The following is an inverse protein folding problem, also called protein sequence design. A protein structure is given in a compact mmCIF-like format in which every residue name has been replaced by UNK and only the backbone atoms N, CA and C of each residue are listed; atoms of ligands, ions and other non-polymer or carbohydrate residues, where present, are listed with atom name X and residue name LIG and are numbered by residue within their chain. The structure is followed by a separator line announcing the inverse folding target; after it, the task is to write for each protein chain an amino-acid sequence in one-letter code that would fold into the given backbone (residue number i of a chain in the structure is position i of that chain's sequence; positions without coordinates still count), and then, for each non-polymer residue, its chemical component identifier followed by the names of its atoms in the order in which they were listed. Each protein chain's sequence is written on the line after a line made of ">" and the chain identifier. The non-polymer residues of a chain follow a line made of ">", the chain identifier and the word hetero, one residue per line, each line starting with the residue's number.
data_IF_955960545627
#
_entry.id   IF_955960545627
#
_cell.length_a   1.000
_cell.length_b   1.000
_cell.length_c   1.000
_cell.angle_alpha   90.00
_cell.angle_beta   90.00
_cell.angle_gamma   90.00
#
_symmetry.space_group_name_H-M   'P 1'
#
loop_
_entity.id
_entity.type
_entity.pdbx_description
1 polymer ?
#
# COMPACT_ATOMS: atom_id res chain seq x y z
N UNK A 1 14.32 -17.31 -2.76
CA UNK A 1 14.39 -15.83 -3.45
C UNK A 1 12.81 -15.20 -3.39
N UNK A 2 13.45 -13.92 -3.55
CA UNK A 2 12.14 -13.25 -3.80
C UNK A 2 11.46 -12.82 -4.79
N UNK A 3 9.83 -13.49 -4.86
CA UNK A 3 9.46 -13.06 -5.63
C UNK A 3 8.13 -12.55 -5.52
N UNK A 4 8.22 -11.96 -6.57
CA UNK A 4 6.84 -10.62 -6.88
C UNK A 4 5.39 -11.57 -7.27
N UNK A 5 4.30 -11.89 -6.36
CA UNK A 5 3.04 -12.25 -6.65
C UNK A 5 2.38 -11.33 -7.34
N UNK A 6 1.90 -12.02 -8.95
CA UNK A 6 0.97 -10.96 -9.80
C UNK A 6 1.93 -9.04 -9.83
N UNK A 7 2.86 -9.37 -9.96
CA UNK A 7 3.89 -7.86 -10.22
C UNK A 7 3.97 -7.07 -8.82
N UNK A 8 3.55 -7.86 -7.77
CA UNK A 8 3.39 -6.71 -6.64
C UNK A 8 4.57 -7.44 -5.35
N UNK A 9 4.98 -6.63 -4.48
CA UNK A 9 5.39 -6.95 -3.37
C UNK A 9 5.33 -5.60 -2.36
N UNK A 10 5.06 -6.36 -0.77
CA UNK A 10 5.59 -4.93 0.13
C UNK A 10 7.04 -5.05 0.39
N UNK A 11 7.47 -3.79 0.56
CA UNK A 11 8.59 -3.63 0.71
C UNK A 11 8.83 -2.74 2.26
N UNK A 12 9.91 -2.52 2.84
CA UNK A 12 10.43 -1.29 3.80
C UNK A 12 11.67 -0.88 3.77
N UNK A 13 12.28 -0.22 3.28
CA UNK A 13 13.38 1.07 3.14
C UNK A 13 14.26 1.23 4.77
N UNK A 14 15.12 0.69 4.85
CA UNK A 14 15.47 1.01 6.14
C UNK A 14 17.34 1.81 5.53
N UNK A 15 17.47 2.63 6.92
CA UNK A 15 18.83 3.24 7.07
C UNK A 15 20.09 2.16 7.41
N UNK A 16 21.27 2.39 7.25
CA UNK A 16 22.18 1.57 7.76
C UNK A 16 22.60 1.42 9.54
N UNK A 17 21.73 1.85 10.27
CA UNK A 17 21.67 1.38 11.67
C UNK A 17 20.25 0.54 11.43
N UNK A 18 19.42 -0.02 11.19
CA UNK A 18 18.49 -0.72 10.34
C UNK A 18 17.21 -0.51 11.10
N UNK A 19 17.24 1.33 11.12
CA UNK A 19 15.86 1.89 11.31
C UNK A 19 15.21 1.91 9.92
N UNK A 20 13.53 1.91 10.05
CA UNK A 20 12.47 2.13 9.08
C UNK A 20 13.09 3.36 8.44
N UNK A 21 13.43 3.94 7.35
CA UNK A 21 12.76 5.41 6.57
C UNK A 21 11.68 5.60 5.88
N UNK A 22 11.00 4.31 5.29
CA UNK A 22 9.68 4.09 4.90
C UNK A 22 9.26 2.67 4.62
N UNK A 23 7.84 2.42 4.81
CA UNK A 23 7.05 0.92 3.95
C UNK A 23 6.48 1.55 2.55
N UNK A 24 7.06 0.42 1.92
CA UNK A 24 6.60 0.71 0.13
C UNK A 24 5.73 -0.42 -0.19
N UNK A 25 4.91 -0.61 -1.42
CA UNK A 25 4.29 -1.29 -2.12
C UNK A 25 5.31 -1.19 -3.08
N UNK A 26 5.71 -2.33 -4.03
CA UNK A 26 6.71 -2.35 -4.80
C UNK A 26 5.72 -3.08 -6.08
N UNK A 27 5.84 -2.29 -7.21
CA UNK A 27 5.28 -3.04 -8.85
C UNK A 27 5.98 -3.15 -9.56
N UNK A 28 6.16 -4.49 -10.40
CA UNK A 28 7.12 -4.65 -11.31
C UNK A 28 6.39 -4.78 -12.52
N UNK A 29 7.03 -4.06 -13.53
CA UNK A 29 6.42 -3.92 -14.59
C UNK A 29 7.82 -3.95 -15.68
N UNK A 30 7.63 -4.90 -17.08
CA UNK A 30 8.34 -4.91 -17.94
C UNK A 30 9.18 -6.26 -17.45
N UNK A 31 10.21 -6.56 -18.37
CA UNK A 31 11.07 -7.86 -17.83
C UNK A 31 10.25 -9.80 -18.07
N UNK A 32 9.28 -9.05 -19.06
CA UNK A 32 8.32 -10.26 -19.69
C UNK A 32 10.15 -10.77 -21.15
N UNK A 33 9.73 -11.80 -21.24
CA UNK A 33 10.23 -12.60 -22.98
C UNK A 33 8.72 -12.03 -23.61
N UNK A 34 8.66 -11.53 -24.79
CA UNK A 34 7.70 -11.94 -25.73
C UNK A 34 7.87 -13.31 -26.37
N UNK A 35 7.51 -14.31 -26.33
CA UNK A 35 7.28 -15.48 -26.58
C UNK A 35 7.35 -15.98 -28.11
N UNK A 36 6.90 -14.47 -28.89
CA UNK A 36 6.99 -14.09 -29.97
C UNK A 36 8.11 -13.80 -30.91
N UNK A 37 9.17 -13.12 -30.46
CA UNK A 37 10.46 -12.96 -30.84
C UNK A 37 11.66 -13.44 -30.42
N UNK A 38 12.54 -14.02 -30.58
CA UNK A 38 13.69 -14.35 -30.18
C UNK A 38 14.68 -13.58 -30.62
N UNK A 39 14.42 -12.52 -31.28
CA UNK A 39 15.66 -11.53 -31.61
C UNK A 39 15.37 -9.73 -30.49
N UNK A 40 14.04 -9.54 -30.42
CA UNK A 40 14.18 -8.46 -29.50
C UNK A 40 14.88 -8.25 -28.19
N UNK A 41 15.68 -7.28 -28.00
CA UNK A 41 16.50 -7.07 -26.77
C UNK A 41 14.60 -7.27 -25.68
N UNK A 42 15.29 -7.43 -23.98
CA UNK A 42 14.17 -8.38 -23.40
C UNK A 42 13.73 -6.29 -23.10
N UNK A 43 12.60 -6.33 -22.35
CA UNK A 43 12.23 -4.66 -22.20
C UNK A 43 12.80 -4.43 -21.19
N UNK A 44 13.59 -3.17 -20.79
CA UNK A 44 13.87 -2.64 -19.47
C UNK A 44 13.23 -3.32 -18.23
N UNK A 45 13.48 -3.67 -16.89
CA UNK A 45 12.78 -3.68 -15.87
C UNK A 45 12.37 -2.32 -15.45
N UNK A 46 10.97 -2.29 -15.00
CA UNK A 46 10.67 -1.03 -14.55
C UNK A 46 9.90 -1.32 -13.01
N UNK A 47 10.21 -0.07 -12.36
CA UNK A 47 9.88 -0.27 -10.87
C UNK A 47 9.34 0.67 -10.48
N UNK A 48 7.77 0.55 -10.22
CA UNK A 48 6.81 1.50 -9.36
C UNK A 48 7.05 1.33 -8.04
N UNK A 49 7.63 2.98 -7.07
CA UNK A 49 7.57 2.10 -5.83
C UNK A 49 6.58 3.22 -5.42
N UNK A 50 5.42 2.45 -4.35
CA UNK A 50 4.08 3.29 -4.00
C UNK A 50 4.52 3.62 -2.46
N UNK A 51 4.53 5.01 -2.02
CA UNK A 51 5.02 4.82 -0.61
C UNK A 51 4.19 6.22 -0.17
N UNK A 52 3.80 6.36 0.96
CA UNK A 52 3.46 7.45 1.58
C UNK A 52 3.73 8.51 1.24
N UNK A 53 2.68 9.64 0.97
CA UNK A 53 3.09 11.22 0.15
C UNK A 53 3.93 11.96 1.45
N UNK A 54 3.99 11.90 2.26
CA UNK A 54 4.65 12.00 3.81
C UNK A 54 6.48 11.51 3.40
N UNK A 55 6.37 10.36 2.95
CA UNK A 55 7.79 10.21 3.13
C UNK A 55 8.71 10.13 1.80
N UNK A 56 7.69 10.39 0.63
CA UNK A 56 8.17 10.39 -1.22
C UNK A 56 9.40 11.12 -1.00
N UNK A 57 9.64 12.30 -0.58
CA UNK A 57 10.59 13.10 -0.82
C UNK A 57 12.35 12.47 0.05
N UNK A 58 11.81 12.23 1.11
CA UNK A 58 12.34 11.23 1.84
C UNK A 58 13.33 9.98 1.47
N UNK A 59 11.98 9.28 0.79
CA UNK A 59 12.61 8.16 0.05
C UNK A 59 13.73 8.39 -1.23
N UNK A 60 13.03 9.35 -2.15
CA UNK A 60 13.93 10.06 -2.75
C UNK A 60 15.27 10.20 -2.75
N UNK A 61 15.33 11.38 -1.87
CA UNK A 61 17.29 11.27 -1.17
C UNK A 61 17.56 10.21 -0.66
N UNK A 62 16.73 9.15 -0.41
CA UNK A 62 17.79 8.55 0.39
C UNK A 62 18.21 7.21 -0.72
N UNK A 63 17.07 6.79 -2.06
CA UNK A 63 17.56 6.09 -2.90
C UNK A 63 18.64 6.83 -3.80
N UNK A 64 18.70 8.30 -4.28
CA UNK A 64 19.36 9.01 -4.52
C UNK A 64 21.21 8.80 -4.06
N UNK A 65 21.03 8.87 -2.90
CA UNK A 65 22.31 8.51 -1.89
C UNK A 65 22.87 7.48 -2.36
N UNK A 66 22.05 6.23 -2.20
CA UNK A 66 22.80 5.18 -3.22
C UNK A 66 22.79 4.61 -4.20
N UNK A 67 22.12 5.55 -5.10
CA UNK A 67 22.83 5.44 -6.33
C UNK A 67 23.83 5.79 -7.06
N UNK A 68 24.36 4.32 -7.43
CA UNK A 68 26.31 3.96 -8.24
C UNK A 68 25.56 4.91 -9.58
N UNK A 69 27.49 5.63 -9.75
CA UNK A 69 27.32 6.65 -10.60
C UNK A 69 27.38 5.31 -12.05
N UNK A 70 27.70 4.28 -12.36
CA UNK A 70 27.71 3.47 -13.40
C UNK A 70 26.46 2.35 -13.09
N UNK A 71 25.23 2.48 -12.39
CA UNK A 71 24.10 1.43 -12.41
C UNK A 71 23.57 1.84 -13.32
N UNK A 72 23.19 2.52 -14.54
CA UNK A 72 22.36 2.50 -15.52
C UNK A 72 20.49 2.96 -14.85
N UNK A 73 20.47 3.27 -13.24
CA UNK A 73 19.22 3.12 -12.72
C UNK A 73 18.99 4.48 -12.88
N UNK A 74 17.72 5.02 -13.43
CA UNK A 74 16.89 6.20 -13.22
C UNK A 74 15.88 5.89 -11.87
N UNK A 75 16.28 6.97 -11.03
CA UNK A 75 15.06 7.06 -10.17
C UNK A 75 14.48 8.65 -10.65
N UNK A 76 12.81 8.80 -10.48
CA UNK A 76 12.32 9.53 -10.49
C UNK A 76 10.88 9.83 -10.19
N UNK A 77 10.32 11.12 -9.98
CA UNK A 77 8.97 10.74 -8.55
C UNK A 77 8.09 11.37 -10.16
N UNK A 78 7.20 10.58 -9.92
CA UNK A 78 6.09 10.23 -10.73
C UNK A 78 4.47 10.42 -10.24
N UNK A 79 4.40 11.01 -8.52
CA UNK A 79 3.41 11.31 -8.23
C UNK A 79 2.73 12.24 -8.57
N UNK A 80 2.63 12.95 -9.53
CA UNK A 80 1.83 13.90 -10.46
C UNK A 80 1.28 13.17 -11.61
N UNK A 81 2.08 12.14 -12.10
CA UNK A 81 1.55 11.33 -13.06
C UNK A 81 0.76 9.55 -12.91
N UNK A 82 1.05 9.45 -11.77
CA UNK A 82 0.59 7.88 -11.29
C UNK A 82 -0.39 8.24 -9.95
N UNK A 83 -1.74 7.91 -9.82
CA UNK A 83 -2.70 8.04 -9.15
C UNK A 83 -2.54 6.69 -8.40
N UNK A 84 -2.84 6.73 -7.14
CA UNK A 84 -2.98 5.15 -6.05
C UNK A 84 -4.03 5.46 -5.47
N UNK A 85 -4.71 4.38 -5.27
CA UNK A 85 -5.97 4.05 -5.00
C UNK A 85 -6.45 2.94 -3.86
N UNK A 86 -6.91 2.48 -2.95
CA UNK A 86 -7.08 1.30 -2.25
C UNK A 86 -9.18 1.17 -2.35
N UNK A 87 -8.89 -0.27 -2.82
CA UNK A 87 -10.78 -0.40 -3.38
C UNK A 87 -11.03 -2.18 -2.34
N UNK A 88 -11.88 -1.77 -1.65
CA UNK A 88 -12.03 -2.92 -1.08
C UNK A 88 -13.64 -3.88 -1.33
N UNK A 89 -12.43 -5.21 -2.37
CA UNK A 89 -13.41 -6.25 -2.89
C UNK A 89 -12.31 -6.75 -3.72
N UNK A 90 -13.07 -7.28 -5.06
CA UNK A 90 -12.01 -8.41 -5.85
C UNK A 90 -12.15 -7.31 -6.95
N UNK A 91 -11.96 -6.96 -8.14
CA UNK A 91 -12.18 -6.89 -9.51
C UNK A 91 -13.26 -8.33 -10.09
N UNK A 92 -14.19 -7.35 -11.04
CA UNK A 92 -14.86 -8.30 -11.51
C UNK A 92 -14.61 -9.42 -12.91
N UNK A 93 -15.17 -9.96 -13.45
CA UNK A 93 -14.33 -11.07 -14.31
C UNK A 93 -13.61 -10.12 -15.87
N UNK A 94 -13.79 -9.13 -15.85
CA UNK A 94 -13.65 -8.08 -16.77
C UNK A 94 -12.01 -7.67 -16.85
N UNK A 95 -11.54 -8.04 -15.40
CA UNK A 95 -9.92 -7.90 -14.95
C UNK A 95 -9.78 -6.24 -15.10
N UNK A 96 -8.46 -5.93 -14.95
CA UNK A 96 -8.14 -4.61 -14.86
C UNK A 96 -8.09 -3.54 -15.89
N UNK A 97 -8.75 -2.58 -16.04
CA UNK A 97 -9.06 -1.77 -17.38
C UNK A 97 -7.73 -1.54 -18.12
N UNK A 98 -7.10 -1.20 -19.31
CA UNK A 98 -6.32 -0.89 -19.39
C UNK A 98 -5.82 0.77 -19.38
N UNK A 99 -4.58 1.05 -19.01
CA UNK A 99 -4.12 2.67 -18.30
C UNK A 99 -3.93 2.16 -16.78
N UNK A 100 -4.12 1.09 -16.13
CA UNK A 100 -4.74 0.58 -14.64
C UNK A 100 -3.82 -0.39 -14.27
N UNK A 101 -3.32 -0.59 -12.98
CA UNK A 101 -2.56 -1.99 -12.60
C UNK A 101 -2.92 -2.22 -11.59
N UNK A 102 -3.59 -3.32 -10.93
CA UNK A 102 -4.36 -3.72 -9.92
C UNK A 102 -3.75 -4.56 -9.32
N UNK A 103 -3.96 -5.14 -7.93
CA UNK A 103 -3.33 -6.49 -7.19
C UNK A 103 -3.99 -6.27 -5.43
N UNK A 104 -4.47 -7.32 -5.11
CA UNK A 104 -4.30 -7.68 -3.36
C UNK A 104 -3.73 -7.00 -3.06
N UNK A 105 -3.69 -5.93 -2.30
CA UNK A 105 -2.62 -5.57 -1.38
C UNK A 105 -1.99 -6.29 -0.65
N UNK A 106 -0.44 -6.34 -0.98
CA UNK A 106 0.06 -7.43 -0.38
C UNK A 106 0.65 -7.57 1.49
N UNK A 107 -0.10 -6.76 1.95
CA UNK A 107 0.28 -6.07 3.34
C UNK A 107 -0.61 -6.99 3.98
N UNK A 108 -2.25 -6.99 4.00
CA UNK A 108 -3.52 -7.47 4.70
C UNK A 108 -4.37 -7.68 3.29
N UNK A 109 -5.23 -8.84 3.36
CA UNK A 109 -6.16 -8.99 2.94
C UNK A 109 -7.28 -7.88 3.14
N UNK A 110 -7.79 -7.35 4.32
CA UNK A 110 -8.59 -6.40 4.79
C UNK A 110 -8.48 -4.82 3.55
N UNK A 111 -7.30 -5.14 3.28
CA UNK A 111 -7.38 -3.58 2.33
C UNK A 111 -8.07 -3.69 1.17
N UNK A 112 -8.04 -4.86 0.86
CA UNK A 112 -8.94 -5.16 -0.63
C UNK A 112 -7.60 -5.11 -1.61
N UNK A 113 -7.81 -4.49 -3.05
CA UNK A 113 -7.14 -3.97 -4.02
C UNK A 113 -6.60 -2.98 -3.65
N UNK A 114 -5.06 -3.04 -3.92
CA UNK A 114 -4.37 -1.24 -4.28
C UNK A 114 -4.25 -1.09 -5.86
N UNK A 115 -4.50 0.01 -6.48
CA UNK A 115 -5.14 0.13 -7.50
C UNK A 115 -4.22 1.08 -8.05
N UNK A 116 -3.53 1.06 -9.43
CA UNK A 116 -1.99 2.26 -9.79
C UNK A 116 -3.13 2.74 -11.52
N UNK A 117 -3.12 3.94 -11.14
CA UNK A 117 -3.54 4.66 -12.76
C UNK A 117 -2.03 5.41 -12.95
N UNK A 118 -2.27 4.91 -14.67
CA UNK A 118 -1.14 4.83 -14.94
C UNK A 118 -1.01 5.94 -16.32
N UNK A 119 -2.13 6.51 -16.25
CA UNK A 119 -2.01 7.47 -17.44
C UNK A 119 -3.07 8.59 -16.87
N UNK A 120 -2.71 9.60 -17.30
CA UNK A 120 -3.55 11.12 -16.80
C UNK A 120 -4.95 10.90 -16.87
N UNK A 121 -5.64 9.60 -17.14
CA UNK A 121 -7.37 9.46 -17.55
C UNK A 121 -8.02 9.55 -17.07
N UNK A 122 -9.18 10.56 -17.42
CA UNK A 122 -9.88 11.29 -16.59
C UNK A 122 -10.46 10.57 -15.43
N UNK A 123 -10.09 11.51 -14.06
CA UNK A 123 -10.81 11.05 -13.12
C UNK A 123 -12.44 10.42 -13.13
N UNK A 124 -13.08 10.35 -14.22
CA UNK A 124 -14.33 9.97 -14.35
C UNK A 124 -14.70 8.63 -14.58
N UNK A 125 -13.36 7.79 -15.56
CA UNK A 125 -13.34 6.65 -15.49
C UNK A 125 -13.20 5.70 -14.43
N UNK A 126 -12.24 6.58 -13.67
CA UNK A 126 -11.98 5.97 -12.60
C UNK A 126 -13.39 5.83 -11.43
N UNK A 127 -13.68 7.51 -11.42
CA UNK A 127 -15.18 7.03 -10.58
C UNK A 127 -16.33 6.43 -11.60
N UNK A 128 -16.22 5.64 -12.71
CA UNK A 128 -16.88 4.63 -13.01
C UNK A 128 -17.11 3.76 -12.79
N UNK A 129 -15.17 3.31 -12.71
CA UNK A 129 -14.87 1.85 -12.56
C UNK A 129 -15.39 1.60 -10.83
N UNK A 130 -15.58 2.45 -10.30
CA UNK A 130 -15.21 2.45 -8.19
C UNK A 130 -17.27 2.56 -8.36
N UNK A 131 -17.84 3.38 -8.84
CA UNK A 131 -19.37 3.41 -8.75
C UNK A 131 -19.81 2.43 -8.70
N UNK A 132 -19.83 1.54 -9.62
CA UNK A 132 -19.99 -0.11 -9.66
C UNK A 132 -19.61 -1.02 -9.06
N UNK A 133 -18.58 -1.01 -7.91
CA UNK A 133 -18.28 -1.83 -7.03
C UNK A 133 -17.83 -1.60 -5.61
N UNK A 134 -18.07 -0.49 -5.31
CA UNK A 134 -17.86 -0.52 -3.89
C UNK A 134 -18.49 0.90 -3.23
N UNK A 135 -18.88 1.33 -2.30
CA UNK A 135 -19.33 2.06 -1.05
C UNK A 135 -18.42 3.42 -0.95
N UNK A 136 -18.97 4.32 -1.41
CA UNK A 136 -18.34 5.88 -1.39
C UNK A 136 -18.42 6.06 0.45
N UNK A 137 -16.91 5.87 1.21
CA UNK A 137 -16.81 6.34 2.10
C UNK A 137 -15.31 6.88 2.25
N UNK A 138 -15.49 7.66 2.82
CA UNK A 138 -14.51 8.50 3.19
C UNK A 138 -14.11 8.39 4.56
N UNK A 139 -12.85 8.21 4.68
CA UNK A 139 -11.75 7.36 6.17
C UNK A 139 -11.89 6.30 6.36
N UNK A 140 -12.12 5.88 5.53
CA UNK A 140 -12.72 3.90 5.86
C UNK A 140 -11.11 3.16 5.85
N UNK A 141 -10.11 3.66 4.73
CA UNK A 141 -8.83 4.05 4.88
C UNK A 141 -8.23 3.54 5.96
N UNK A 142 -8.17 4.68 6.66
CA UNK A 142 -7.15 4.47 7.74
C UNK A 142 -7.68 4.12 8.74
N UNK A 143 -9.31 3.91 9.23
CA UNK A 143 -9.87 3.07 10.28
C UNK A 143 -9.19 1.09 9.70
N UNK A 144 -9.47 0.61 8.68
CA UNK A 144 -9.70 -0.60 8.38
C UNK A 144 -8.04 -0.88 8.53
N UNK A 145 -6.94 0.18 8.13
CA UNK A 145 -5.30 -0.14 8.25
C UNK A 145 -5.44 -0.40 9.59
N UNK A 146 -5.71 0.62 10.67
CA UNK A 146 -5.49 0.46 12.22
C UNK A 146 -5.87 -0.70 12.75
N UNK A 147 -7.23 -1.08 12.22
CA UNK A 147 -7.85 -2.67 12.85
C UNK A 147 -7.15 -3.23 12.49
N UNK A 148 -6.31 -3.44 11.57
CA UNK A 148 -5.75 -4.57 10.61
C UNK A 148 -4.16 -4.40 11.22
N UNK A 149 -3.84 -3.39 12.34
CA UNK A 149 -2.80 -3.43 13.00
C UNK A 149 -1.57 -2.58 12.00
N UNK A 150 -2.06 -2.23 11.14
CA UNK A 150 -1.07 -1.97 9.81
C UNK A 150 -0.56 -0.59 9.79
N UNK A 151 0.72 -0.18 10.63
CA UNK A 151 1.17 0.97 10.46
C UNK A 151 1.88 1.58 9.23
N UNK A 152 2.12 2.92 8.55
CA UNK A 152 2.05 3.52 7.56
C UNK A 152 3.23 5.14 7.63
N UNK A 153 3.86 4.83 6.69
CA UNK A 153 4.89 6.07 6.47
C UNK A 153 4.88 6.77 7.92
N UNK A 154 4.78 7.93 8.69
CA UNK A 154 5.69 8.56 9.31
C UNK A 154 5.68 7.89 11.18
N UNK A 155 4.23 6.99 11.02
CA UNK A 155 3.95 6.15 12.27
C UNK A 155 5.04 4.87 12.61
N UNK A 156 5.72 4.69 11.33
CA UNK A 156 6.96 3.89 11.24
C UNK A 156 8.79 4.75 11.72
N UNK A 157 8.32 6.06 11.62
CA UNK A 157 9.73 6.51 11.61
C UNK A 157 10.69 6.08 13.18
N UNK A 158 11.92 6.07 12.94
CA UNK A 158 12.45 5.73 13.93
C UNK A 158 13.06 3.93 14.42
N UNK A 159 11.58 3.29 14.11
CA UNK A 159 11.34 1.53 14.52
C UNK A 159 12.37 0.71 14.02
N UNK A 160 12.33 -0.89 14.45
CA UNK A 160 12.75 -1.43 13.15
C UNK A 160 11.65 -2.16 12.48
N UNK A 161 12.12 -2.37 11.68
CA UNK A 161 11.08 -3.53 10.69
C UNK A 161 10.65 -4.53 11.57
N UNK A 162 10.86 -5.27 12.48
CA UNK A 162 10.47 -6.06 13.43
C UNK A 162 9.65 -6.00 14.30
N UNK A 163 9.51 -4.64 14.92
CA UNK A 163 8.72 -3.82 15.69
C UNK A 163 7.53 -3.43 15.19
N UNK A 164 7.50 -3.11 13.74
CA UNK A 164 6.59 -2.37 12.75
C UNK A 164 5.98 -3.94 12.15
N UNK A 165 6.07 -5.24 12.26
CA UNK A 165 5.57 -6.25 11.56
C UNK A 165 5.84 -6.69 9.88
N UNK A 166 7.09 -6.17 9.49
CA UNK A 166 6.94 -6.13 8.08
C UNK A 166 7.76 -7.46 8.22
N UNK A 167 7.67 -7.99 8.82
CA UNK A 167 7.92 -9.50 8.40
C UNK A 167 6.76 -10.43 7.93
N UNK A 168 5.60 -9.94 8.38
CA UNK A 168 4.33 -10.76 8.17
C UNK A 168 3.83 -9.66 6.76
N UNK A 169 3.78 -8.09 6.55
CA UNK A 169 3.81 -8.12 5.29
C UNK A 169 4.33 -7.95 4.08
N UNK A 170 5.41 -8.83 4.14
CA UNK A 170 6.30 -9.25 2.92
C UNK A 170 7.59 -8.44 2.90
N UNK A 171 7.90 -7.11 3.87
CA UNK A 171 8.77 -5.97 3.72
C UNK A 171 10.31 -6.57 4.17
N UNK A 172 10.32 -7.55 5.09
CA UNK A 172 11.33 -8.22 5.20
C UNK A 172 11.73 -9.87 4.57
N UNK A 173 12.91 -9.98 4.18
CA UNK A 173 12.77 -11.31 3.94
C UNK A 173 14.50 -11.73 4.50
N UNK A 174 14.62 -13.44 4.94
CA UNK A 174 15.80 -13.80 5.86
C UNK A 174 16.29 -14.86 4.82
N UNK A 175 15.59 -14.80 3.25
CA UNK A 175 16.10 -15.73 2.69
C UNK A 175 17.16 -14.88 1.34
N UNK A 176 16.64 -13.21 1.18
CA UNK A 176 17.47 -12.76 0.48
C UNK A 176 19.05 -12.16 0.88
N UNK A 177 19.45 -11.70 -0.45
CA UNK A 177 20.90 -11.29 -0.24
C UNK A 177 21.21 -9.78 0.32
N UNK A 178 22.43 -9.72 0.34
CA UNK A 178 22.74 -8.34 1.40
C UNK A 178 22.10 -7.00 1.62
N UNK A 179 21.21 -6.61 2.26
CA UNK A 179 20.58 -5.32 2.23
C UNK A 179 21.31 -4.45 3.16
N UNK A 180 20.94 -2.80 2.69
CA UNK A 180 20.94 -1.59 3.76
C UNK A 180 20.50 -2.32 5.30
N UNK A 181 21.13 -2.61 6.17
CA UNK A 181 20.25 -2.46 7.61
C UNK A 181 19.96 -4.02 8.65
N UNK A 182 20.33 -4.97 7.52
CA UNK A 182 20.26 -6.11 7.31
C UNK A 182 20.89 -6.77 8.96
N UNK A 183 22.09 -6.15 9.37
CA UNK A 183 22.54 -7.05 10.11
C UNK A 183 21.71 -6.78 11.96
N UNK A 184 20.86 -5.21 12.09
CA UNK A 184 20.06 -5.41 13.08
C UNK A 184 18.96 -6.25 13.06
N UNK A 185 18.13 -6.21 11.74
CA UNK A 185 17.21 -6.87 11.68
C UNK A 185 17.47 -8.63 11.94
N UNK A 186 18.37 -8.89 10.96
CA UNK A 186 18.97 -10.86 11.16
C UNK A 186 19.14 -10.86 12.81
N UNK A 187 19.78 -10.22 13.53
CA UNK A 187 20.39 -10.22 14.35
C UNK A 187 18.80 -10.25 15.56
N UNK A 188 18.34 -9.77 15.41
CA UNK A 188 16.80 -9.13 16.13
C UNK A 188 16.16 -10.87 15.47
N UNK A 189 15.81 -11.18 14.90
CA UNK A 189 15.37 -12.39 14.57
C UNK A 189 15.72 -13.60 15.23
N UNK A 190 17.30 -13.79 15.33
CA UNK A 190 17.89 -15.08 15.90
C UNK A 190 17.91 -14.95 16.88
N UNK A 191 18.04 -13.61 17.74
CA UNK A 191 19.09 -13.77 18.68
C UNK A 191 17.88 -13.70 20.24
N UNK A 192 16.40 -13.19 19.94
CA UNK A 192 15.70 -13.52 20.91
C UNK A 192 13.97 -12.86 20.04
N UNK A 193 13.38 -12.81 20.96
CA UNK A 193 12.25 -12.50 21.03
C UNK A 193 11.63 -11.00 20.82
N UNK A 194 11.23 -10.57 19.74
CA UNK A 194 10.51 -9.21 19.61
C UNK A 194 9.35 -8.91 20.52
N UNK A 195 10.44 -7.84 21.71
CA UNK A 195 9.58 -7.45 22.88
C UNK A 195 8.69 -6.35 22.82
N UNK A 196 8.66 -5.75 21.84
CA UNK A 196 7.96 -4.64 21.47
C UNK A 196 6.95 -4.70 19.83
N UNK A 197 6.22 -4.61 19.53
CA UNK A 197 5.19 -4.50 18.47
C UNK A 197 4.04 -3.46 18.39
N UNK A 198 4.11 -3.53 17.42
CA UNK A 198 2.72 -2.20 16.44
C UNK A 198 1.78 -3.32 16.99
N UNK A 199 0.83 -2.99 17.46
CA UNK A 199 -0.65 -3.55 17.57
C UNK A 199 -1.82 -2.71 17.44
N UNK A 200 -2.70 -3.01 17.03
CA UNK A 200 -4.25 -2.45 17.05
C UNK A 200 -4.69 -2.32 18.55
N UNK A 201 -5.03 -1.28 18.39
CA UNK A 201 -5.75 -0.60 20.21
C UNK A 201 -7.16 -0.32 20.12
N UNK A 202 -7.91 -0.47 20.54
CA UNK A 202 -9.65 0.53 20.84
C UNK A 202 -9.67 0.64 22.32
N UNK A 203 -9.65 2.02 22.58
CA UNK A 203 -9.94 2.87 23.54
C UNK A 203 -11.38 2.44 24.03
N UNK A 204 -12.35 2.41 24.53
CA UNK A 204 -13.45 2.19 25.35
C UNK A 204 -13.44 2.59 26.59
N UNK A 205 -14.63 3.36 27.07
CA UNK A 205 -15.04 3.42 28.34
C UNK A 205 -15.34 2.27 29.11
N UNK A 206 -15.17 2.54 30.74
CA UNK A 206 -15.18 1.09 31.14
C UNK A 206 -16.14 0.91 31.20
N UNK A 207 -17.39 1.36 30.91
CA UNK A 207 -18.87 0.94 31.31
C UNK A 207 -18.97 0.10 29.58
N UNK A 208 -18.30 0.17 29.19
CA UNK A 208 -19.02 0.04 27.62
C UNK A 208 -18.25 -1.48 27.66
N UNK A 209 -18.95 -2.98 27.16
CA UNK A 209 -18.31 -4.20 26.95
C UNK A 209 -17.25 -3.98 25.61
N UNK A 210 -16.24 -4.29 25.90
CA UNK A 210 -15.14 -4.67 24.83
C UNK A 210 -16.44 -5.34 23.51
N UNK A 211 -16.83 -4.74 22.19
CA UNK A 211 -17.33 -5.26 21.51
C UNK A 211 -16.41 -6.25 20.77
N UNK A 212 -16.86 -7.83 20.42
CA UNK A 212 -16.11 -9.00 19.65
C UNK A 212 -15.73 -8.30 18.39
N UNK A 213 -14.44 -8.67 18.18
CA UNK A 213 -13.71 -7.97 16.63
C UNK A 213 -15.42 -8.01 15.36
N UNK A 214 -15.90 -8.98 15.20
CA UNK A 214 -17.11 -8.64 14.30
C UNK A 214 -18.07 -8.02 14.30
N UNK A 215 -18.30 -7.61 15.90
CA UNK A 215 -19.12 -6.14 16.26
C UNK A 215 -18.22 -4.81 15.86
N UNK A 216 -17.48 -5.19 15.88
CA UNK A 216 -16.58 -3.46 15.43
C UNK A 216 -17.05 -3.52 13.91
N UNK A 217 -15.99 -4.55 13.38
CA UNK A 217 -16.52 -4.40 12.05
C UNK A 217 -17.82 -4.06 11.38
N UNK A 218 -19.11 -4.41 12.02
CA UNK A 218 -20.24 -4.49 11.42
C UNK A 218 -20.70 -2.99 12.15
N UNK A 219 -20.32 -2.46 13.66
CA UNK A 219 -20.22 -1.00 13.82
C UNK A 219 -20.13 0.05 12.86
N UNK A 220 -18.82 -0.78 12.33
CA UNK A 220 -17.86 0.57 11.31
C UNK A 220 -19.19 0.36 10.16
N UNK A 221 -19.88 -0.91 9.40
CA UNK A 221 -20.14 -0.71 8.28
C UNK A 221 -21.64 -0.19 8.49
N UNK A 222 -22.22 -0.14 9.95
CA UNK A 222 -23.44 0.75 10.07
C UNK A 222 -23.64 2.36 9.95
N UNK A 223 -22.01 2.42 10.47
CA UNK A 223 -21.58 3.99 10.52
C UNK A 223 -21.58 4.75 8.98
N UNK A 224 -20.70 3.79 8.08
CA UNK A 224 -20.14 4.18 7.08
C UNK A 224 -21.59 4.39 6.01
N UNK A 225 -22.80 3.65 6.71
CA UNK A 225 -23.83 3.33 5.69
C UNK A 225 -24.67 4.66 6.07
N UNK A 226 -24.72 4.83 7.28
CA UNK A 226 -25.44 6.33 7.39
C UNK A 226 -24.51 7.66 7.26
N UNK A 227 -23.37 7.90 7.05
CA UNK A 227 -22.40 8.86 6.66
C UNK A 227 -22.81 8.71 4.92
N UNK A 228 -22.87 7.53 4.42
CA UNK A 228 -23.30 8.07 2.83
C UNK A 228 -24.48 8.50 2.64
N UNK A 229 -26.13 8.36 3.70
CA UNK A 229 -27.23 9.17 3.21
C UNK A 229 -27.10 10.08 3.34
N UNK A 230 -26.49 10.60 4.45
CA UNK A 230 -26.36 12.26 5.01
C UNK A 230 -25.60 12.84 3.59
N UNK A 231 -25.11 12.14 2.78
CA UNK A 231 -24.29 13.10 1.73
C UNK A 231 -24.60 13.03 0.52
N UNK A 232 -25.89 11.88 0.33
CA UNK A 232 -26.72 12.22 -0.66
C UNK A 232 -28.02 13.14 -0.36
N UNK A 233 -27.95 13.59 1.08
CA UNK A 233 -29.06 14.07 1.27
C UNK A 233 -29.12 15.87 0.95
N UNK A 234 -27.55 16.15 1.33
CA UNK A 234 -26.89 17.35 0.88
C UNK A 234 -27.03 18.09 -0.66
N UNK A 235 -26.81 16.88 -1.66
CA UNK A 235 -26.58 17.21 -2.77
C UNK A 235 -27.93 16.96 -3.72
N UNK A 236 -28.80 17.14 -3.42
CA UNK A 236 -30.25 16.96 -3.64
C UNK A 236 -31.09 18.34 -3.96
N UNK A 237 -30.27 19.46 -3.14
CA UNK A 237 -31.18 20.29 -3.11
C UNK A 237 -30.34 21.82 -4.17
N UNK A 238 -30.89 21.26 -5.63
CA UNK A 238 -30.22 22.54 -6.36
C UNK A 238 -30.67 22.35 -7.95
N UNK A 239 -32.53 22.50 -8.01
CA UNK A 239 -33.42 22.85 -8.75
C UNK A 239 -34.37 23.96 -8.63
N UNK A 240 -34.98 24.90 -9.28
CA UNK A 240 -35.77 25.33 -9.59
C UNK A 240 -35.85 26.94 -9.39
N UNK A 241 -35.74 28.11 -10.55
CA UNK A 241 -35.72 28.52 -10.73
C UNK A 241 -35.54 29.43 -12.05
N UNK A 242 -36.14 29.52 -13.06
CA UNK A 242 -36.59 30.22 -13.69
C UNK A 242 -37.65 29.54 -15.01
#
# INVERSE_FOLDING_TARGET
>A
EVEFRRGVRGACFLDHRGRIVTDAILWKFGGGVDASSSDAAPDPEEYLIDVPGDAADLLLAHLKKYKLRKSGVTIVDRSEEVGVHCVYGTLNAGGTPEGYAAAIDPRHPSLGMRVLSLTPSSTLAFADLMSGMFPPAPRSYDVVRKLAGLAEGTELSGRTALECNQEFMGGVSFRKGCYLGQELTARSHHTGAVRKRVLPILLSPTEVEVPRPWTIADMIQGMMAAAGDADRAEGGGGGGGD
#
